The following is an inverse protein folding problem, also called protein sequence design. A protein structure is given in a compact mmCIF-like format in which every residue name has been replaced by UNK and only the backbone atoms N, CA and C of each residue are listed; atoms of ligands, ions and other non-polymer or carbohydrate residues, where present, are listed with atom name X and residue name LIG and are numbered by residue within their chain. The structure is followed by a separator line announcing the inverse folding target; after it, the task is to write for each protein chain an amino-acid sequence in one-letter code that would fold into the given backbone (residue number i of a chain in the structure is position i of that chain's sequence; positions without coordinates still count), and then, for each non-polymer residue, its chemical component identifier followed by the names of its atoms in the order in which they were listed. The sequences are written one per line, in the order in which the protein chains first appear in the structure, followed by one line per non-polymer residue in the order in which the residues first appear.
data_IF_637652256649
#
_entry.id   IF_637652256649
#
_cell.length_a   1.000
_cell.length_b   1.000
_cell.length_c   1.000
_cell.angle_alpha   90.00
_cell.angle_beta   90.00
_cell.angle_gamma   90.00
#
_symmetry.space_group_name_H-M   'P 1'
#
loop_
_entity.id
_entity.type
_entity.pdbx_description
1 polymer ?
#
# COMPACT_ATOMS: atom_id res chain seq x y z
N UNK A 1 -16.95 4.34 5.60
CA UNK A 1 -16.56 3.35 5.70
C UNK A 1 -17.47 2.16 5.37
N UNK A 2 -18.87 2.17 5.91
CA UNK A 2 -20.00 1.19 5.27
C UNK A 2 -20.05 1.13 4.02
N UNK A 3 -19.81 1.94 3.20
CA UNK A 3 -19.77 1.57 1.15
C UNK A 3 -18.76 0.56 1.24
N UNK A 4 -17.70 0.29 1.81
CA UNK A 4 -16.23 -0.59 1.69
C UNK A 4 -16.36 -1.59 1.49
N UNK A 5 -17.32 -1.99 2.83
CA UNK A 5 -17.85 -3.73 2.57
C UNK A 5 -18.57 -4.12 2.07
N UNK A 6 -19.70 -3.57 1.40
CA UNK A 6 -20.20 -3.92 0.18
C UNK A 6 -19.50 -4.18 -1.20
N UNK A 7 -18.31 -3.68 -1.12
CA UNK A 7 -17.55 -4.05 -2.36
C UNK A 7 -16.43 -4.94 -2.35
N UNK A 8 -15.96 -5.13 -0.72
CA UNK A 8 -15.28 -6.40 -0.66
C UNK A 8 -16.04 -7.66 -0.39
N UNK A 9 -15.75 -8.80 -1.24
CA UNK A 9 -14.37 -8.98 -1.88
C UNK A 9 -14.75 -8.56 -3.47
N UNK A 10 -13.92 -7.78 -3.80
CA UNK A 10 -13.63 -6.85 -5.11
C UNK A 10 -12.81 -8.35 -5.77
N UNK A 11 -14.25 -9.09 -6.46
CA UNK A 11 -14.78 -10.01 -7.50
C UNK A 11 -13.87 -9.26 -9.16
N UNK A 12 -13.19 -9.97 -9.84
CA UNK A 12 -12.57 -9.41 -11.23
C UNK A 12 -13.80 -8.72 -12.23
N UNK A 13 -15.14 -9.65 -11.80
CA UNK A 13 -16.05 -9.09 -12.54
C UNK A 13 -16.66 -7.87 -11.53
N UNK A 14 -16.77 -7.49 -10.48
CA UNK A 14 -17.22 -6.52 -9.83
C UNK A 14 -16.11 -5.49 -10.23
N UNK A 15 -15.03 -5.79 -10.34
CA UNK A 15 -13.64 -4.64 -10.77
C UNK A 15 -14.05 -3.76 -12.62
N UNK A 16 -14.56 -4.85 -13.20
CA UNK A 16 -14.71 -4.11 -14.41
C UNK A 16 -15.94 -3.67 -14.67
N UNK A 17 -16.93 -3.88 -13.60
CA UNK A 17 -18.19 -3.16 -13.23
C UNK A 17 -18.68 -1.56 -12.34
N UNK A 18 -17.30 -1.57 -11.74
CA UNK A 18 -17.52 -0.23 -10.98
C UNK A 18 -17.60 0.48 -11.60
N UNK A 19 -18.46 1.38 -11.91
CA UNK A 19 -18.77 2.76 -11.52
C UNK A 19 -17.78 3.98 -11.89
N UNK A 20 -17.63 5.09 -12.24
CA UNK A 20 -16.66 6.12 -12.31
C UNK A 20 -16.37 6.78 -10.99
N UNK A 21 -17.55 6.66 -9.56
CA UNK A 21 -17.89 6.99 -8.69
C UNK A 21 -16.83 6.10 -7.52
N UNK A 22 -17.19 4.68 -8.30
CA UNK A 22 -16.45 3.72 -7.17
C UNK A 22 -14.73 3.38 -7.81
N UNK A 23 -14.56 3.76 -9.03
CA UNK A 23 -13.01 3.97 -9.38
C UNK A 23 -12.64 5.05 -8.77
N UNK A 24 -13.41 6.39 -8.74
CA UNK A 24 -12.49 7.85 -8.24
C UNK A 24 -12.19 7.32 -6.09
N UNK A 25 -13.75 6.63 -6.00
CA UNK A 25 -13.05 6.59 -4.47
C UNK A 25 -12.11 5.40 -3.78
N UNK A 26 -11.90 4.23 -4.87
CA UNK A 26 -10.26 3.56 -4.73
C UNK A 26 -8.70 4.44 -4.97
N UNK A 27 -8.89 5.42 -6.47
CA UNK A 27 -8.14 6.26 -6.26
C UNK A 27 -7.50 7.41 -5.36
N UNK A 28 -9.06 7.54 -4.76
CA UNK A 28 -8.94 8.46 -3.44
C UNK A 28 -8.66 7.95 -2.01
N UNK A 29 -8.69 6.63 -2.00
CA UNK A 29 -7.88 5.72 -1.34
C UNK A 29 -6.48 5.18 -0.80
N UNK A 30 -6.19 5.07 -2.54
CA UNK A 30 -4.81 4.82 -3.13
C UNK A 30 -3.83 6.21 -2.91
N UNK A 31 -4.56 7.22 -2.88
CA UNK A 31 -3.51 8.73 -3.03
C UNK A 31 -3.32 9.00 -1.60
N UNK A 32 -4.64 8.90 -0.77
CA UNK A 32 -4.47 8.58 0.91
C UNK A 32 -3.74 7.83 1.12
N UNK A 33 -3.90 6.65 1.17
CA UNK A 33 -2.67 5.46 1.22
C UNK A 33 -0.95 6.03 0.71
N UNK A 34 -1.09 6.40 -0.40
CA UNK A 34 0.34 6.58 -0.33
C UNK A 34 0.81 8.12 0.21
N UNK A 35 0.36 8.92 0.89
CA UNK A 35 0.98 9.70 1.87
C UNK A 35 1.13 9.16 2.86
N UNK A 36 0.19 8.21 3.43
CA UNK A 36 0.52 7.88 4.86
C UNK A 36 1.47 6.62 4.83
N UNK A 37 1.96 6.18 3.19
CA UNK A 37 3.26 5.36 3.68
C UNK A 37 4.60 6.42 3.82
N UNK A 38 3.97 7.10 2.61
CA UNK A 38 5.20 8.16 2.49
C UNK A 38 5.51 8.92 3.92
N UNK A 39 4.58 9.31 4.61
CA UNK A 39 5.08 10.09 5.97
C UNK A 39 5.43 8.93 7.22
N UNK A 40 4.94 7.84 7.26
CA UNK A 40 5.49 6.89 8.26
C UNK A 40 7.07 6.27 7.47
N UNK A 41 7.17 6.05 6.18
CA UNK A 41 8.65 5.52 5.62
C UNK A 41 9.63 6.95 5.86
N UNK A 42 9.10 8.07 5.52
CA UNK A 42 10.11 9.19 5.46
C UNK A 42 10.89 9.79 6.33
N UNK A 43 9.61 9.72 7.49
CA UNK A 43 9.19 10.46 8.78
C UNK A 43 9.93 9.43 9.56
N UNK A 44 8.45 8.94 10.14
CA UNK A 44 8.11 8.15 11.42
C UNK A 44 9.16 6.97 11.97
N UNK A 45 9.87 6.65 10.62
CA UNK A 45 10.38 5.02 10.84
C UNK A 45 12.14 5.95 11.34
N UNK A 46 12.58 6.80 10.17
CA UNK A 46 13.80 7.44 11.07
C UNK A 46 13.59 7.93 12.44
N UNK A 47 13.05 8.72 12.58
CA UNK A 47 12.17 9.97 13.96
C UNK A 47 12.50 8.74 14.88
N UNK A 48 11.64 6.92 14.50
CA UNK A 48 11.74 5.47 15.66
C UNK A 48 13.46 5.12 16.03
N UNK A 49 13.86 5.22 14.74
CA UNK A 49 15.21 4.48 14.71
C UNK A 49 16.22 5.38 15.41
N UNK A 50 16.21 6.47 14.96
CA UNK A 50 17.20 7.97 15.63
C UNK A 50 16.86 7.85 17.53
N UNK A 51 15.68 7.71 18.12
CA UNK A 51 14.92 7.59 19.39
C UNK A 51 15.91 6.43 19.80
N UNK A 52 16.01 5.27 19.12
CA UNK A 52 16.82 3.95 19.92
C UNK A 52 18.19 4.32 19.58
N UNK A 53 18.43 4.70 19.34
CA UNK A 53 20.38 5.39 18.88
C UNK A 53 21.11 4.89 17.59
N UNK A 54 19.97 4.23 16.64
CA UNK A 54 20.23 4.40 15.32
C UNK A 54 20.37 5.63 14.24
N UNK A 55 21.63 5.77 13.66
CA UNK A 55 22.17 6.65 13.29
C UNK A 55 21.39 6.75 11.92
N UNK A 56 20.33 7.26 11.78
CA UNK A 56 19.40 7.28 10.33
C UNK A 56 20.15 8.25 9.47
N UNK A 57 20.98 9.33 9.69
CA UNK A 57 21.19 10.14 8.63
C UNK A 57 22.26 9.39 7.37
N UNK A 58 22.27 9.38 6.57
CA UNK A 58 22.69 9.32 5.19
C UNK A 58 22.54 7.94 5.00
N UNK A 59 21.81 7.05 5.67
CA UNK A 59 20.84 5.36 5.28
C UNK A 59 20.12 5.79 4.24
N UNK A 60 20.28 5.48 3.25
CA UNK A 60 19.40 4.67 2.08
C UNK A 60 18.03 4.43 2.82
N UNK A 61 16.68 4.13 2.02
CA UNK A 61 15.36 4.07 2.07
C UNK A 61 15.24 2.18 2.46
N UNK A 62 15.60 1.68 1.81
CA UNK A 62 16.54 -0.19 1.81
C UNK A 62 16.71 -0.21 3.60
N UNK A 63 17.86 0.33 3.52
CA UNK A 63 18.55 0.45 4.78
C UNK A 63 17.92 0.87 6.00
N UNK A 64 16.85 1.73 5.98
CA UNK A 64 15.76 2.16 7.32
C UNK A 64 14.38 0.94 7.45
N UNK A 65 14.21 0.93 6.07
CA UNK A 65 13.26 -0.49 6.37
C UNK A 65 13.47 -2.16 6.70
N UNK A 66 14.70 -2.09 6.46
CA UNK A 66 15.46 -3.53 7.17
C UNK A 66 16.13 -3.65 8.44
N UNK A 67 16.54 -1.98 9.10
CA UNK A 67 16.54 -1.63 10.71
C UNK A 67 14.41 -1.89 11.50
N UNK A 68 13.85 -1.46 10.74
CA UNK A 68 12.15 -1.38 11.30
C UNK A 68 11.91 -2.95 10.95
N UNK A 69 12.76 -3.37 10.12
CA UNK A 69 11.87 -5.09 10.10
C UNK A 69 12.92 -5.65 11.20
N UNK A 70 13.97 -5.38 11.48
CA UNK A 70 14.45 -6.02 12.79
C UNK A 70 14.12 -5.74 13.76
N UNK A 71 13.04 -4.38 14.47
CA UNK A 71 12.61 -4.10 15.16
C UNK A 71 10.93 -4.49 15.45
N UNK A 72 10.91 -5.51 14.04
CA UNK A 72 9.58 -6.43 14.02
C UNK A 72 8.23 -5.52 13.95
N UNK A 73 8.61 -4.22 13.58
CA UNK A 73 7.46 -3.32 13.12
C UNK A 73 6.87 -3.51 12.25
N UNK A 74 7.55 -4.06 10.75
CA UNK A 74 6.83 -4.11 9.43
C UNK A 74 7.90 -5.52 9.03
N UNK A 75 7.10 -5.64 7.89
CA UNK A 75 8.08 -6.93 6.82
C UNK A 75 8.55 -6.19 5.55
N UNK A 76 9.07 -5.92 4.79
CA UNK A 76 9.68 -5.74 3.99
C UNK A 76 8.93 -6.13 2.71
N UNK A 77 8.68 -7.03 2.54
CA UNK A 77 8.31 -7.75 1.37
C UNK A 77 6.13 -7.05 1.21
N UNK A 78 5.81 -7.74 2.54
CA UNK A 78 4.41 -7.01 2.67
C UNK A 78 4.48 -5.15 2.43
N UNK A 79 5.50 -4.37 3.03
CA UNK A 79 5.66 -3.25 2.51
C UNK A 79 5.91 -2.86 1.21
N UNK A 80 6.54 -3.85 0.29
CA UNK A 80 6.92 -3.20 -0.73
C UNK A 80 5.57 -3.95 -1.89
N UNK A 81 5.15 -4.76 -1.34
CA UNK A 81 3.67 -5.26 -1.70
C UNK A 81 2.41 -3.97 -1.75
N UNK A 82 2.12 -3.84 -0.77
CA UNK A 82 1.42 -2.42 -0.55
C UNK A 82 1.57 -1.14 -1.51
N UNK A 83 2.87 -1.10 -1.83
CA UNK A 83 3.16 0.01 -3.14
C UNK A 83 2.99 -0.63 -4.27
N UNK A 84 3.02 -2.31 -4.39
CA UNK A 84 2.57 -2.28 -6.17
C UNK A 84 1.26 -2.36 -5.97
N UNK A 85 0.60 -2.95 -4.99
CA UNK A 85 -1.00 -2.72 -5.06
C UNK A 85 -1.55 -1.02 -5.37
N UNK A 86 -1.18 -0.05 -4.53
CA UNK A 86 -1.11 1.49 -4.36
C UNK A 86 -1.00 2.04 -6.15
N UNK A 87 0.25 1.68 -6.56
CA UNK A 87 0.90 1.91 -7.98
C UNK A 87 -0.45 1.05 -8.81
N UNK A 88 -1.01 0.09 -8.74
CA UNK A 88 -1.90 -0.53 -9.92
C UNK A 88 -3.11 0.09 -9.15
N UNK A 89 -3.42 0.27 -8.44
CA UNK A 89 -5.07 1.03 -8.15
C UNK A 89 -4.31 2.57 -9.27
N UNK A 90 -3.70 3.42 -9.02
CA UNK A 90 -3.44 4.67 -9.65
C UNK A 90 -3.28 4.52 -11.20
N UNK A 91 -2.75 3.41 -11.86
CA UNK A 91 -2.27 3.53 -13.35
C UNK A 91 -3.68 3.57 -14.13
N UNK A 92 -3.89 4.30 -15.02
CA UNK A 92 -4.98 4.07 -15.80
C UNK A 92 -4.73 3.64 -17.08
N UNK A 93 -3.99 2.55 -16.90
CA UNK A 93 -3.22 1.71 -18.35
C UNK A 93 -4.18 0.82 -19.06
N UNK A 94 -4.49 0.51 -19.73
CA UNK A 94 -6.04 -0.34 -20.42
C UNK A 94 -5.40 -1.66 -20.81
N UNK A 95 -4.32 -2.12 -20.74
CA UNK A 95 -3.40 -3.35 -20.31
C UNK A 95 -3.27 -3.62 -19.61
N UNK A 96 -3.08 -3.48 -18.18
CA UNK A 96 -2.59 -4.00 -17.08
C UNK A 96 -3.77 -4.59 -15.97
N UNK A 97 -5.16 -5.04 -16.82
CA UNK A 97 -6.32 -5.20 -15.57
C UNK A 97 -6.06 -6.53 -15.15
N UNK A 98 -5.64 -7.62 -15.86
CA UNK A 98 -5.09 -8.96 -14.98
C UNK A 98 -4.02 -8.16 -14.00
N UNK A 99 -2.68 -7.75 -13.85
CA UNK A 99 -1.74 -7.30 -12.40
C UNK A 99 -2.49 -6.59 -11.47
N UNK A 100 -3.76 -5.70 -11.75
CA UNK A 100 -4.55 -4.81 -10.75
C UNK A 100 -5.40 -6.57 -10.19
N UNK A 101 -5.84 -6.75 -11.00
CA UNK A 101 -6.64 -8.50 -10.04
C UNK A 101 -5.54 -9.04 -9.10
N UNK A 102 -4.66 -9.05 -9.91
CA UNK A 102 -3.96 -10.39 -8.96
C UNK A 102 -3.72 -10.05 -7.90
N UNK A 103 -3.12 -8.34 -7.42
CA UNK A 103 -2.74 -7.71 -6.41
C UNK A 103 -4.19 -7.33 -5.82
N UNK A 104 -5.27 -6.86 -5.97
CA UNK A 104 -6.41 -6.84 -5.23
C UNK A 104 -6.57 -8.44 -4.77
N UNK A 105 -6.51 -9.49 -5.04
CA UNK A 105 -6.90 -10.85 -4.55
C UNK A 105 -5.50 -11.53 -3.34
N UNK A 106 -4.96 -10.25 -3.29
CA UNK A 106 -3.50 -10.93 -2.72
C UNK A 106 -3.82 -9.94 -1.68
N UNK A 107 -4.41 -8.66 -1.26
CA UNK A 107 -4.82 -7.91 -0.26
C UNK A 107 -6.29 -8.46 0.05
N UNK A 108 -6.96 -8.69 -0.38
CA UNK A 108 -8.07 -9.50 0.13
C UNK A 108 -7.71 -11.06 1.27
N UNK A 109 -6.70 -11.87 0.74
CA UNK A 109 -5.76 -12.75 1.80
C UNK A 109 -5.21 -12.34 2.62
N UNK A 110 -4.81 -11.46 2.95
CA UNK A 110 -4.43 -10.40 4.32
C UNK A 110 -5.11 -10.08 5.40
N UNK A 111 -6.60 -9.65 4.72
CA UNK A 111 -7.98 -9.29 5.65
C UNK A 111 -8.72 -10.13 6.50
N UNK A 112 -8.33 -11.45 6.06
CA UNK A 112 -8.93 -12.32 6.93
C UNK A 112 -8.11 -12.95 7.81
#
# INVERSE_FOLDING_TARGET
MKEIKKICPLDIKKFKQLTIEQKNMLDTIAFRFSKLQDLVGTKIFREFLDEVGFITKGKSFLEILKEIEKEGIINIDTWSEFRKVRNLITHDYPDEWEEKIEVVKKIESKIK
#
